data_IF_310196423936
#
_entry.id   IF_310196423936
#
_cell.length_a   1.000
_cell.length_b   1.000
_cell.length_c   1.000
_cell.angle_alpha   90.00
_cell.angle_beta   90.00
_cell.angle_gamma   90.00
#
_symmetry.space_group_name_H-M   'P 1'
#
loop_
_entity.id
_entity.type
_entity.pdbx_description
1 polymer ?
#
# COMPACT_ATOMS: atom_id res chain seq x y z
N UNK A 1 -39.32 -8.86 50.05
CA UNK A 1 -39.57 -9.96 49.35
C UNK A 1 -40.27 -9.15 47.75
N UNK A 2 -39.52 -9.20 46.78
CA UNK A 2 -40.05 -8.38 45.50
C UNK A 2 -39.80 -9.81 44.43
N UNK A 3 -40.89 -10.16 44.12
CA UNK A 3 -40.84 -11.42 43.16
C UNK A 3 -41.05 -10.03 41.50
N UNK A 4 -39.69 -10.33 41.16
CA UNK A 4 -39.73 -9.27 39.57
C UNK A 4 -39.48 -10.48 38.59
N UNK A 5 -41.06 -10.23 37.79
CA UNK A 5 -41.73 -11.27 36.78
C UNK A 5 -40.60 -10.99 35.94
N UNK A 6 -39.67 -12.50 35.36
CA UNK A 6 -38.92 -12.45 34.42
C UNK A 6 -39.84 -12.65 33.29
N UNK A 7 -40.36 -11.70 32.16
CA UNK A 7 -41.19 -12.14 30.88
C UNK A 7 -40.13 -12.54 30.12
N UNK A 8 -39.82 -14.28 29.57
CA UNK A 8 -39.67 -14.08 28.53
C UNK A 8 -40.11 -14.51 27.27
N UNK A 9 -39.85 -13.46 26.45
CA UNK A 9 -39.90 -13.15 25.14
C UNK A 9 -39.22 -13.97 24.63
N UNK A 10 -39.64 -14.99 23.88
CA UNK A 10 -38.86 -15.81 22.56
C UNK A 10 -38.65 -15.18 21.42
N UNK A 11 -38.12 -14.12 20.82
CA UNK A 11 -38.14 -13.96 18.88
C UNK A 11 -38.77 -15.12 18.56
N UNK A 12 -39.13 -15.71 18.12
CA UNK A 12 -39.71 -16.43 16.68
C UNK A 12 -39.00 -15.67 15.56
N UNK A 13 -38.13 -15.66 15.36
CA UNK A 13 -38.08 -14.78 13.91
C UNK A 13 -37.22 -15.44 12.61
N UNK A 14 -37.99 -16.29 12.35
CA UNK A 14 -37.81 -17.03 11.06
C UNK A 14 -37.82 -16.40 9.52
N UNK A 15 -37.26 -15.49 10.03
CA UNK A 15 -36.83 -14.41 8.52
C UNK A 15 -35.73 -15.39 7.68
N UNK A 16 -36.08 -16.17 6.90
CA UNK A 16 -35.31 -16.56 5.74
C UNK A 16 -35.53 -15.35 4.71
N UNK A 17 -34.36 -14.18 5.48
CA UNK A 17 -33.83 -13.34 4.30
C UNK A 17 -33.01 -14.20 3.10
N UNK A 18 -33.70 -14.64 2.09
CA UNK A 18 -33.07 -15.00 0.95
C UNK A 18 -32.38 -13.79 0.86
N UNK A 19 -31.15 -14.14 0.89
CA UNK A 19 -30.03 -13.00 0.23
C UNK A 19 -30.08 -12.94 -0.84
N UNK A 20 -30.78 -11.98 -1.64
CA UNK A 20 -30.26 -11.99 -2.72
C UNK A 20 -28.69 -11.75 -2.85
N UNK A 21 -28.01 -13.02 -3.24
CA UNK A 21 -26.80 -13.00 -4.00
C UNK A 21 -26.58 -12.63 -5.28
N UNK A 22 -27.03 -11.23 -4.92
CA UNK A 22 -26.28 -10.39 -5.91
C UNK A 22 -25.11 -10.97 -6.77
N UNK A 23 -25.18 -12.08 -7.97
CA UNK A 23 -24.21 -12.56 -8.77
C UNK A 23 -23.34 -11.34 -9.28
N UNK A 24 -22.64 -10.38 -8.24
CA UNK A 24 -21.73 -9.82 -8.52
C UNK A 24 -20.23 -10.41 -7.55
N UNK A 25 -19.55 -11.45 -8.77
CA UNK A 25 -19.37 -10.91 -9.81
C UNK A 25 -19.28 -12.17 -10.77
N UNK A 26 -19.73 -11.82 -11.88
CA UNK A 26 -20.31 -13.17 -13.02
C UNK A 26 -18.40 -13.38 -13.84
N UNK A 27 -17.18 -12.82 -13.15
CA UNK A 27 -15.66 -13.24 -14.01
C UNK A 27 -15.33 -14.58 -13.04
N UNK A 28 -15.60 -15.49 -13.71
CA UNK A 28 -14.69 -17.03 -13.74
C UNK A 28 -13.93 -16.68 -12.41
N UNK A 29 -13.84 -17.39 -11.44
CA UNK A 29 -12.25 -17.63 -10.30
C UNK A 29 -11.46 -18.06 -11.82
N UNK A 30 -11.13 -18.51 -12.16
CA UNK A 30 -10.40 -19.39 -13.22
C UNK A 30 -10.59 -17.98 -14.06
N UNK A 31 -10.91 -17.52 -14.98
CA UNK A 31 -10.35 -16.28 -15.26
C UNK A 31 -9.28 -14.96 -14.29
N UNK A 32 -10.25 -15.03 -12.72
CA UNK A 32 -9.49 -14.12 -12.03
C UNK A 32 -8.09 -15.08 -11.54
N UNK A 33 -7.60 -16.05 -11.39
CA UNK A 33 -6.69 -16.33 -11.07
C UNK A 33 -5.74 -16.74 -12.65
N UNK A 34 -5.86 -16.85 -13.77
CA UNK A 34 -4.77 -16.72 -14.69
C UNK A 34 -4.41 -15.25 -14.99
N UNK A 35 -5.54 -14.39 -14.56
CA UNK A 35 -5.01 -13.43 -14.99
C UNK A 35 -4.01 -12.38 -14.06
N UNK A 36 -4.43 -12.94 -12.71
CA UNK A 36 -3.64 -12.18 -11.50
C UNK A 36 -1.78 -13.32 -11.59
N UNK A 37 -1.96 -14.23 -12.01
CA UNK A 37 -1.16 -15.17 -12.27
C UNK A 37 0.29 -14.70 -13.48
N UNK A 38 -0.62 -14.21 -14.43
CA UNK A 38 0.32 -13.46 -15.71
C UNK A 38 1.06 -12.10 -15.38
N UNK A 39 -0.06 -11.36 -14.37
CA UNK A 39 0.69 -10.22 -14.23
C UNK A 39 1.68 -10.32 -13.42
N UNK A 40 1.06 -11.43 -12.15
CA UNK A 40 2.13 -11.40 -10.93
C UNK A 40 3.61 -11.55 -11.56
N UNK A 41 3.66 -12.47 -12.58
CA UNK A 41 5.02 -13.53 -12.92
C UNK A 41 5.50 -12.42 -13.66
N UNK A 42 4.83 -11.39 -14.50
CA UNK A 42 5.51 -10.59 -15.23
C UNK A 42 6.13 -9.55 -14.34
N UNK A 43 5.31 -9.21 -13.67
CA UNK A 43 5.88 -7.53 -12.09
C UNK A 43 6.94 -8.12 -11.82
N UNK A 44 7.21 -9.54 -11.21
CA UNK A 44 8.46 -10.01 -10.51
C UNK A 44 9.49 -10.27 -11.20
N UNK A 45 9.18 -10.86 -12.65
CA UNK A 45 10.66 -10.78 -13.47
C UNK A 45 11.22 -9.24 -13.68
N UNK A 46 10.03 -8.09 -14.11
CA UNK A 46 10.71 -7.02 -13.66
C UNK A 46 11.08 -6.40 -12.36
N UNK A 47 10.72 -6.53 -11.97
CA UNK A 47 11.33 -5.99 -10.18
C UNK A 47 11.92 -6.98 -9.80
N UNK A 48 12.67 -7.67 -10.29
CA UNK A 48 13.47 -8.52 -9.97
C UNK A 48 15.11 -7.84 -11.13
N UNK A 49 14.97 -7.64 -12.46
CA UNK A 49 15.53 -7.32 -13.26
C UNK A 49 15.91 -5.92 -12.45
N UNK A 50 14.80 -5.03 -12.24
CA UNK A 50 15.39 -3.43 -11.96
C UNK A 50 16.00 -3.68 -10.64
N UNK A 51 15.50 -4.54 -9.86
CA UNK A 51 16.17 -4.58 -8.47
C UNK A 51 17.40 -5.02 -8.56
N UNK A 52 18.01 -6.28 -9.27
CA UNK A 52 19.58 -6.87 -9.78
C UNK A 52 20.24 -5.90 -10.45
N UNK A 53 19.93 -5.08 -11.22
CA UNK A 53 20.25 -3.69 -12.38
C UNK A 53 20.89 -2.58 -11.58
N UNK A 54 19.98 -2.61 -10.10
CA UNK A 54 19.86 -1.42 -9.47
C UNK A 54 21.22 -1.85 -8.38
N UNK A 55 21.06 -3.02 -8.06
CA UNK A 55 21.97 -4.01 -7.01
C UNK A 55 23.88 -3.93 -7.41
N UNK A 56 23.68 -3.92 -8.49
CA UNK A 56 25.24 -4.34 -9.74
C UNK A 56 25.62 -3.22 -9.83
N UNK A 57 25.35 -1.77 -9.65
CA UNK A 57 26.17 -0.38 -9.93
C UNK A 57 26.44 -0.03 -8.41
N UNK A 58 27.04 -0.17 -8.01
CA UNK A 58 28.15 0.29 -6.59
C UNK A 58 27.74 1.88 -6.54
N UNK A 59 28.08 2.56 -7.86
CA UNK A 59 27.78 3.83 -7.57
C UNK A 59 26.29 4.60 -7.62
N UNK A 60 25.70 3.61 -7.90
CA UNK A 60 24.11 4.37 -7.78
C UNK A 60 23.31 3.90 -5.83
N UNK A 61 24.43 2.79 -5.13
CA UNK A 61 23.69 2.92 -3.88
C UNK A 61 24.01 3.73 -2.98
N UNK A 62 25.43 4.76 -3.72
CA UNK A 62 25.76 5.78 -2.53
C UNK A 62 24.63 7.18 -2.18
N UNK A 63 23.85 6.90 -3.62
CA UNK A 63 22.75 8.03 -3.67
C UNK A 63 21.77 8.24 -2.97
N UNK A 64 21.92 9.15 -1.76
CA UNK A 64 20.83 8.89 -0.65
C UNK A 64 18.91 9.04 -1.17
N UNK A 65 19.11 9.46 -2.44
CA UNK A 65 17.60 8.99 -3.16
C UNK A 65 17.52 7.87 -3.59
N UNK A 66 18.25 7.00 -4.17
CA UNK A 66 18.11 5.60 -4.20
C UNK A 66 17.90 4.41 -2.97
N UNK A 67 18.00 5.04 -1.92
CA UNK A 67 17.88 4.08 -1.16
C UNK A 67 16.13 3.61 -0.95
N UNK A 68 15.44 4.83 -0.92
CA UNK A 68 13.76 4.93 -0.66
C UNK A 68 13.47 4.00 -2.36
N UNK A 69 13.61 4.02 -3.18
CA UNK A 69 14.24 3.63 -4.07
C UNK A 69 14.15 1.80 -3.37
N UNK A 70 15.48 1.30 -3.49
CA UNK A 70 15.47 -0.08 -3.06
C UNK A 70 14.12 -0.13 -1.79
N UNK A 71 14.00 0.15 -0.67
CA UNK A 71 12.65 -0.27 0.20
C UNK A 71 11.53 -0.40 -0.46
N UNK A 72 10.87 0.57 -1.70
CA UNK A 72 9.71 0.53 -2.20
C UNK A 72 10.16 -1.29 -3.33
N UNK A 73 11.27 -0.98 -3.71
CA UNK A 73 11.48 -2.38 -4.57
C UNK A 73 11.55 -3.87 -3.83
N UNK A 74 11.92 -3.81 -2.44
CA UNK A 74 11.96 -4.53 -1.66
C UNK A 74 10.79 -5.33 -1.21
N UNK A 75 10.11 -4.55 -0.51
CA UNK A 75 8.58 -4.17 -0.20
C UNK A 75 7.23 -4.80 -1.10
N UNK A 76 7.81 -4.34 -2.48
CA UNK A 76 6.90 -4.98 -3.69
C UNK A 76 7.23 -6.23 -3.72
N UNK A 77 8.72 -6.79 -3.72
CA UNK A 77 8.90 -7.95 -4.23
C UNK A 77 8.53 -9.10 -3.23
N UNK A 78 8.68 -8.33 -1.64
CA UNK A 78 7.77 -9.55 -0.83
C UNK A 78 6.65 -9.61 -0.66
N UNK A 79 5.74 -8.33 -1.36
CA UNK A 79 4.26 -8.02 -1.63
C UNK A 79 4.17 -8.92 -2.67
N UNK A 80 4.59 -9.35 -3.86
CA UNK A 80 4.31 -10.16 -4.86
C UNK A 80 4.44 -11.95 -4.14
N UNK A 81 5.73 -11.98 -3.49
CA UNK A 81 6.06 -13.17 -3.23
C UNK A 81 5.28 -13.92 -1.91
N UNK A 82 4.66 -12.93 -1.22
CA UNK A 82 3.88 -13.54 -0.25
C UNK A 82 2.15 -13.18 -0.81
N UNK A 83 1.74 -12.26 -0.77
CA UNK A 83 0.58 -11.70 -0.41
C UNK A 83 -0.09 -12.07 -1.97
N UNK A 84 0.85 -12.01 -3.16
CA UNK A 84 0.04 -12.79 -4.76
C UNK A 84 0.20 -14.62 -4.44
N UNK A 85 1.05 -14.37 -4.12
CA UNK A 85 1.25 -16.21 -3.60
C UNK A 85 0.07 -16.83 -2.72
N UNK A 86 0.02 -16.51 -2.13
CA UNK A 86 -1.10 -16.77 -1.35
C UNK A 86 -2.82 -16.89 -1.56
N UNK A 87 -2.84 -15.35 -2.14
CA UNK A 87 -4.14 -15.11 -2.74
C UNK A 87 -4.01 -15.91 -4.11
N UNK A 88 -3.15 -16.06 -5.15
CA UNK A 88 -3.12 -17.09 -5.96
C UNK A 88 -3.62 -18.44 -5.47
N UNK A 89 -3.20 -19.22 -4.60
CA UNK A 89 -3.23 -20.50 -3.90
C UNK A 89 -4.81 -20.66 -3.73
N UNK A 90 -5.36 -19.63 -2.78
CA UNK A 90 -6.55 -19.85 -2.55
C UNK A 90 -7.25 -19.81 -3.57
N UNK A 91 -7.14 -18.97 -4.42
CA UNK A 91 -8.31 -18.85 -5.93
C UNK A 91 -7.92 -20.36 -6.90
N UNK A 92 -6.91 -20.83 -6.82
CA UNK A 92 -6.72 -22.37 -7.15
C UNK A 92 -7.64 -23.37 -6.69
N UNK A 93 -7.93 -23.26 -4.65
CA UNK A 93 -8.65 -24.16 -4.35
C UNK A 93 -10.12 -23.46 -4.34
N UNK A 94 -10.23 -23.11 -5.19
CA UNK A 94 -12.14 -22.61 -5.18
C UNK A 94 -12.49 -21.76 -4.31
N UNK A 95 -11.45 -20.50 -3.92
CA UNK A 95 -11.84 -19.82 -2.70
C UNK A 95 -11.47 -20.47 -1.15
N UNK A 96 -11.06 -21.54 -0.98
CA UNK A 96 -10.46 -21.93 0.25
C UNK A 96 -8.91 -21.81 0.36
N UNK A 97 -8.20 -21.81 1.70
CA UNK A 97 -7.27 -21.03 1.97
C UNK A 97 -6.71 -22.30 2.29
N UNK A 98 -5.30 -22.48 1.56
CA UNK A 98 -4.73 -23.40 1.89
C UNK A 98 -3.59 -24.15 3.30
N UNK A 99 -4.12 -22.91 4.31
CA UNK A 99 -3.78 -23.13 5.46
C UNK A 99 -5.40 -22.62 6.19
N UNK A 100 -6.00 -23.25 6.27
CA UNK A 100 -7.08 -22.97 7.05
C UNK A 100 -6.89 -22.78 8.53
N UNK A 101 -6.28 -22.30 8.74
CA UNK A 101 -5.40 -22.03 10.44
C UNK A 101 -5.83 -21.00 10.33
N UNK A 102 -6.77 -20.45 11.71
CA UNK A 102 -6.38 -19.58 12.28
C UNK A 102 -4.79 -18.28 12.43
N UNK A 103 -4.22 -18.99 12.81
CA UNK A 103 -2.36 -18.21 13.60
C UNK A 103 -2.39 -17.69 11.54
N UNK A 104 -2.27 -18.48 10.56
CA UNK A 104 -2.00 -18.10 9.16
C UNK A 104 -2.68 -16.71 8.45
N UNK A 105 -4.08 -16.98 8.83
CA UNK A 105 -4.80 -16.10 8.83
C UNK A 105 -4.58 -14.31 9.01
N UNK A 106 -3.94 -14.65 10.28
CA UNK A 106 -3.83 -13.52 11.14
C UNK A 106 -2.33 -12.92 10.69
N UNK A 107 -1.50 -14.04 10.40
CA UNK A 107 0.01 -13.48 9.79
C UNK A 107 0.01 -12.95 8.54
N UNK A 108 -1.04 -13.36 7.32
CA UNK A 108 -1.42 -12.98 6.43
C UNK A 108 -1.50 -11.29 6.36
N UNK A 109 -3.14 -11.34 7.48
CA UNK A 109 -3.54 -10.09 7.89
C UNK A 109 -1.93 -8.70 7.93
N UNK A 110 -1.65 -9.56 9.12
CA UNK A 110 0.03 -8.51 9.29
C UNK A 110 0.65 -8.35 8.06
N UNK A 111 1.02 -9.59 7.72
CA UNK A 111 2.05 -8.87 6.58
C UNK A 111 1.20 -8.13 5.27
N UNK A 112 0.03 -8.03 4.86
CA UNK A 112 -0.67 -7.64 3.66
C UNK A 112 -0.78 -5.90 3.96
N UNK A 113 -1.30 -5.53 5.26
CA UNK A 113 -1.79 -4.47 6.22
C UNK A 113 -0.25 -3.69 6.17
N UNK A 114 0.83 -4.50 6.57
CA UNK A 114 1.51 -3.92 7.07
C UNK A 114 2.47 -2.89 5.97
N UNK A 115 2.68 -3.93 5.08
CA UNK A 115 3.47 -3.86 3.54
C UNK A 115 2.71 -3.25 2.79
N UNK A 116 1.67 -3.06 3.05
CA UNK A 116 0.71 -1.93 1.75
C UNK A 116 0.61 -0.51 2.38
N UNK A 117 0.55 -0.39 3.63
CA UNK A 117 0.76 0.87 4.35
C UNK A 117 2.38 1.01 4.50
N UNK A 118 2.98 0.23 4.45
CA UNK A 118 4.53 1.01 4.42
C UNK A 118 5.17 1.41 2.92
N UNK A 119 4.52 0.67 2.14
CA UNK A 119 4.52 1.55 0.76
C UNK A 119 4.49 3.39 0.72
N UNK A 120 3.00 2.98 1.29
CA UNK A 120 2.13 4.61 1.22
C UNK A 120 2.61 5.69 2.55
N UNK A 121 3.21 5.31 3.23
CA UNK A 121 4.33 6.23 4.40
C UNK A 121 5.83 6.37 3.78
N UNK A 122 6.36 5.05 3.12
CA UNK A 122 7.63 5.72 2.41
C UNK A 122 7.61 6.34 1.47
N UNK A 123 6.72 6.63 0.47
CA UNK A 123 6.77 7.91 -0.69
C UNK A 123 6.07 8.49 0.02
N UNK A 124 5.37 9.02 1.03
CA UNK A 124 5.05 10.50 1.52
C UNK A 124 6.31 10.81 2.09
N UNK A 125 7.26 10.02 3.08
CA UNK A 125 8.54 10.15 3.63
C UNK A 125 9.60 11.07 2.59
N UNK A 126 9.74 10.01 1.23
CA UNK A 126 10.08 10.54 0.23
C UNK A 126 10.01 11.82 -0.40
N UNK A 127 8.62 12.36 -0.43
CA UNK A 127 8.21 13.37 -0.72
C UNK A 127 8.73 14.70 0.26
N UNK A 128 8.68 14.17 1.60
CA UNK A 128 9.30 15.97 2.41
C UNK A 128 10.24 15.72 1.83
N UNK A 129 11.29 14.28 2.22
CA UNK A 129 13.00 14.55 2.30
C UNK A 129 13.00 14.79 0.96
N UNK A 130 12.56 14.83 -0.01
CA UNK A 130 13.10 15.44 -1.37
C UNK A 130 12.84 17.02 -1.65
N UNK A 131 11.81 17.25 -0.86
CA UNK A 131 11.46 18.98 -1.20
C UNK A 131 12.39 19.30 0.16
N UNK A 132 12.84 18.89 1.57
CA UNK A 132 14.13 19.48 2.14
C UNK A 132 15.11 19.58 1.06
N UNK A 133 15.71 18.00 0.82
CA UNK A 133 16.93 18.56 -0.16
C UNK A 133 17.00 19.56 -0.91
N UNK A 134 15.75 19.51 -1.45
CA UNK A 134 15.99 21.02 -2.49
C UNK A 134 15.88 22.57 -2.12
N UNK A 135 15.38 22.76 -0.81
CA UNK A 135 14.74 23.83 -0.09
C UNK A 135 15.83 23.97 0.88
N UNK A 136 16.42 23.18 1.52
CA UNK A 136 17.47 22.86 2.62
C UNK A 136 18.18 22.45 2.68
N UNK A 137 19.49 22.33 1.61
CA UNK A 137 20.19 21.71 1.27
C UNK A 137 21.08 22.03 2.31
N UNK A 138 21.31 22.56 3.10
CA UNK A 138 22.67 22.89 4.04
C UNK A 138 21.88 21.77 5.10
N UNK A 139 20.78 21.86 5.64
CA UNK A 139 20.22 20.96 6.61
C UNK A 139 20.84 19.33 6.32
N UNK A 140 21.42 18.82 5.48
CA UNK A 140 21.37 17.18 5.35
C UNK A 140 22.82 17.16 4.63
N UNK A 141 23.45 18.08 4.47
CA UNK A 141 25.02 18.15 4.63
C UNK A 141 25.96 17.09 5.16
N UNK A 142 26.12 17.37 6.54
CA UNK A 142 26.74 16.31 7.22
C UNK A 142 26.43 14.45 7.03
N UNK A 143 27.20 14.02 7.48
CA UNK A 143 26.83 12.23 7.80
C UNK A 143 26.26 12.34 8.61
N UNK A 144 26.38 12.62 9.66
CA UNK A 144 25.22 12.67 11.07
C UNK A 144 23.73 12.80 11.00
N UNK A 145 23.79 14.38 9.80
CA UNK A 145 22.15 14.62 9.91
C UNK A 145 22.01 13.72 8.63
N UNK A 146 22.28 13.13 7.90
CA UNK A 146 21.97 11.94 6.80
C UNK A 146 21.52 10.95 7.96
N UNK A 147 21.96 10.16 8.86
CA UNK A 147 21.82 9.34 9.37
C UNK A 147 20.35 9.52 10.51
N UNK A 148 20.18 10.36 10.71
CA UNK A 148 19.07 11.37 11.44
C UNK A 148 18.01 11.32 10.91
N UNK A 149 17.96 12.08 9.69
CA UNK A 149 17.05 12.32 8.48
C UNK A 149 16.69 10.98 7.72
N UNK A 150 17.30 10.65 7.67
CA UNK A 150 17.17 9.99 6.29
C UNK A 150 16.96 8.17 6.92
N UNK A 151 17.82 7.82 7.44
CA UNK A 151 17.92 6.30 7.76
C UNK A 151 16.91 6.01 9.02
N UNK A 152 17.36 7.01 9.95
CA UNK A 152 16.15 6.64 11.43
C UNK A 152 14.52 6.75 11.22
N UNK A 153 14.62 7.92 10.06
CA UNK A 153 13.19 7.98 9.85
C UNK A 153 12.63 6.60 9.39
N UNK A 154 13.25 6.38 8.60
CA UNK A 154 12.53 5.12 7.64
C UNK A 154 12.44 4.17 8.84
N UNK A 155 13.48 3.74 9.07
CA UNK A 155 13.43 2.48 10.25
C UNK A 155 12.24 2.92 11.26
N UNK A 156 12.13 4.02 11.65
CA UNK A 156 11.19 4.16 12.83
C UNK A 156 9.96 3.79 12.35
N UNK A 157 9.42 4.51 10.73
CA UNK A 157 8.09 4.25 10.27
C UNK A 157 7.89 2.67 10.25
N UNK A 158 8.99 2.44 9.95
CA UNK A 158 9.01 0.05 9.22
C UNK A 158 8.44 -0.27 10.51
N UNK A 159 9.04 0.04 12.03
CA UNK A 159 8.68 -0.26 13.42
C UNK A 159 7.36 -0.09 13.38
N UNK A 160 7.25 1.17 13.66
CA UNK A 160 5.96 1.70 13.87
C UNK A 160 4.84 1.09 13.27
N UNK A 161 4.70 0.82 12.13
CA UNK A 161 3.26 0.03 11.44
C UNK A 161 3.34 -1.40 12.02
N UNK A 162 4.58 -2.05 11.49
CA UNK A 162 4.57 -3.67 11.99
C UNK A 162 4.40 -3.79 13.56
N UNK A 163 4.63 -2.71 14.26
CA UNK A 163 4.43 -3.06 15.78
C UNK A 163 2.95 -2.54 15.83
N UNK A 164 2.29 -1.25 15.11
CA UNK A 164 0.90 -1.33 15.06
C UNK A 164 -0.22 -2.43 14.23
N UNK A 165 0.29 -2.92 13.70
CA UNK A 165 -0.65 -4.16 13.05
C UNK A 165 -0.51 -5.49 13.63
N UNK A 166 0.71 -5.80 14.52
CA UNK A 166 0.95 -6.62 15.38
C UNK A 166 -0.29 -7.09 16.38
N UNK A 167 0.01 -5.57 16.97
CA UNK A 167 -0.91 -5.31 18.50
C UNK A 167 -2.28 -5.38 18.06
N UNK A 168 -2.85 -4.60 16.91
CA UNK A 168 -4.44 -4.57 16.28
C UNK A 168 -5.17 -6.36 15.80
N UNK A 169 -3.73 -6.84 15.38
CA UNK A 169 -4.57 -8.11 14.89
C UNK A 169 -4.32 -9.16 16.21
N UNK A 170 -3.23 -9.35 16.41
CA UNK A 170 -3.23 -10.27 18.12
C UNK A 170 -3.72 -9.81 18.94
N UNK A 171 -3.53 -8.85 19.61
CA UNK A 171 -4.44 -8.05 20.37
C UNK A 171 -5.33 -7.36 20.89
N UNK A 172 -6.39 -7.68 19.73
CA UNK A 172 -7.70 -7.35 19.50
C UNK A 172 -8.78 -7.27 20.83
N UNK A 173 -9.48 -6.36 21.08
CA UNK A 173 -10.50 -6.29 22.18
C UNK A 173 -11.18 -7.28 21.86
N UNK A 174 -11.52 -7.80 20.86
CA UNK A 174 -13.20 -8.19 20.00
C UNK A 174 -12.40 -9.81 19.73
N UNK A 175 -13.23 -10.96 19.34
CA UNK A 175 -12.86 -12.16 18.70
C UNK A 175 -12.65 -12.01 17.14
N UNK A 176 -11.65 -12.48 16.53
CA UNK A 176 -11.20 -12.52 14.99
C UNK A 176 -12.11 -13.64 14.43
N UNK A 177 -13.01 -13.47 13.63
CA UNK A 177 -13.82 -14.25 12.88
C UNK A 177 -12.98 -13.97 11.79
N UNK A 178 -12.97 -15.69 10.86
CA UNK A 178 -12.60 -15.98 9.76
C UNK A 178 -13.66 -17.16 9.00
N UNK A 179 -13.57 -16.81 8.26
CA UNK A 179 -14.17 -17.25 6.66
C UNK A 179 -12.90 -17.89 6.12
N UNK A 180 -12.89 -19.77 6.49
CA UNK A 180 -11.81 -20.67 5.72
C UNK A 180 -12.63 -20.74 4.17
N UNK A 181 -13.71 -20.65 3.67
CA UNK A 181 -14.39 -20.98 2.51
C UNK A 181 -14.48 -19.48 1.67
N UNK A 182 -13.81 -18.24 1.66
CA UNK A 182 -13.45 -17.63 0.63
C UNK A 182 -12.20 -17.12 0.86
N UNK A 183 -11.96 -16.12 -0.10
CA UNK A 183 -10.11 -15.62 -0.19
C UNK A 183 -10.14 -14.32 1.13
N UNK A 184 -9.18 -14.88 0.93
CA UNK A 184 -8.21 -13.78 2.20
C UNK A 184 -8.82 -14.07 3.58
N UNK A 185 -9.03 -15.04 3.45
CA UNK A 185 -9.85 -15.95 4.99
C UNK A 185 -11.30 -15.29 5.17
N UNK A 186 -11.80 -14.52 4.44
CA UNK A 186 -13.08 -14.28 4.05
C UNK A 186 -13.75 -13.34 4.82
N UNK A 187 -13.15 -12.70 6.06
CA UNK A 187 -13.45 -12.28 6.88
C UNK A 187 -12.74 -10.84 7.02
N UNK A 188 -12.83 -9.60 7.60
CA UNK A 188 -12.40 -8.74 8.03
C UNK A 188 -11.87 -8.94 9.65
N UNK A 189 -10.23 -8.36 9.67
CA UNK A 189 -9.66 -8.32 11.15
C UNK A 189 -11.04 -7.40 12.15
N UNK A 190 -11.45 -7.91 13.32
CA UNK A 190 -12.00 -7.28 14.49
C UNK A 190 -12.08 -6.39 14.72
N UNK A 191 -10.90 -5.53 14.44
CA UNK A 191 -10.10 -4.18 14.21
C UNK A 191 -11.16 -3.10 13.61
N UNK A 192 -11.41 -3.78 12.18
CA UNK A 192 -12.43 -3.27 11.84
C UNK A 192 -13.49 -2.72 12.22
N UNK A 193 -14.43 -3.11 13.20
CA UNK A 193 -15.35 -2.97 13.64
C UNK A 193 -15.45 -2.13 14.36
N UNK A 194 -14.05 -1.28 15.14
CA UNK A 194 -13.58 -0.22 16.04
C UNK A 194 -13.40 0.69 15.16
N UNK A 195 -14.55 1.89 15.64
CA UNK A 195 -14.48 3.01 14.97
C UNK A 195 -13.40 3.61 15.34
N UNK A 196 -12.72 3.45 16.78
CA UNK A 196 -11.65 4.60 16.81
C UNK A 196 -10.58 4.15 15.77
N UNK A 197 -10.35 2.70 15.68
CA UNK A 197 -9.13 2.07 15.02
C UNK A 197 -9.27 1.99 13.68
N UNK A 198 -10.51 2.05 13.46
CA UNK A 198 -10.70 1.96 11.64
C UNK A 198 -10.70 3.75 11.59
N UNK A 199 -11.14 4.96 12.17
CA UNK A 199 -10.68 6.15 11.79
C UNK A 199 -9.66 6.21 12.15
N UNK A 200 -8.68 5.52 13.32
CA UNK A 200 -6.85 5.56 13.00
C UNK A 200 -6.04 5.30 11.68
N UNK A 201 -6.54 4.29 11.32
CA UNK A 201 -5.95 3.53 10.05
C UNK A 201 -6.39 4.46 9.02
N UNK A 202 -7.72 4.86 8.71
CA UNK A 202 -8.19 5.32 7.67
C UNK A 202 -7.43 6.92 7.39
N UNK A 203 -7.25 7.51 8.75
CA UNK A 203 -6.62 9.11 8.40
C UNK A 203 -4.78 9.21 8.56
N UNK A 204 -4.29 8.07 9.55
CA UNK A 204 -3.19 8.24 9.79
C UNK A 204 -1.87 7.26 8.71
N UNK A 205 -3.10 6.33 8.55
CA UNK A 205 -2.35 5.39 7.64
C UNK A 205 -2.31 5.47 5.87
N UNK A 206 -3.70 6.21 5.72
CA UNK A 206 -4.08 6.44 4.26
C UNK A 206 -4.10 7.63 3.97
N UNK A 207 -5.39 8.38 4.57
CA UNK A 207 -5.35 10.00 4.46
C UNK A 207 -4.09 10.86 4.69
N UNK A 208 -3.53 10.88 5.25
CA UNK A 208 -2.43 11.98 5.93
C UNK A 208 -1.18 11.53 4.81
N UNK A 209 -1.14 10.48 5.06
CA UNK A 209 0.39 10.31 3.84
C UNK A 209 0.17 10.60 2.43
N UNK A 210 -1.14 10.49 1.92
CA UNK A 210 -1.90 10.75 0.67
C UNK A 210 -1.87 12.30 0.24
N UNK A 211 -2.55 12.76 1.34
CA UNK A 211 -2.32 14.38 1.62
C UNK A 211 -0.74 14.98 1.61
N UNK A 212 0.04 14.12 1.75
CA UNK A 212 1.12 14.98 2.15
C UNK A 212 2.14 14.58 0.79
N UNK A 213 2.09 13.21 0.06
CA UNK A 213 2.51 12.98 -0.74
C UNK A 213 2.14 14.10 -1.97
N UNK A 214 0.75 14.65 -1.84
CA UNK A 214 0.25 15.69 -3.47
C UNK A 214 0.74 17.04 -2.50
N UNK A 215 0.50 17.39 -1.40
CA UNK A 215 1.23 18.83 -0.77
C UNK A 215 2.62 19.23 -1.36
N UNK A 216 3.71 17.55 -1.07
CA UNK A 216 5.40 18.38 -1.47
C UNK A 216 5.47 17.69 -2.95
N UNK A 217 4.40 17.01 -3.33
CA UNK A 217 4.71 16.92 -4.91
C UNK A 217 4.39 17.86 -5.71
N UNK A 218 3.56 19.28 -5.35
CA UNK A 218 2.83 20.18 -5.97
C UNK A 218 4.10 21.21 -6.37
N UNK A 219 4.54 21.21 -5.38
CA UNK A 219 5.32 22.49 -5.38
C UNK A 219 6.43 21.85 -6.73
N UNK A 220 7.64 21.29 -6.41
CA UNK A 220 7.93 20.59 -7.29
C UNK A 220 7.74 20.35 -8.52
N UNK A 221 6.21 19.53 -8.76
CA UNK A 221 5.68 20.12 -10.29
C UNK A 221 5.73 21.65 -11.10
N UNK A 222 5.35 22.67 -9.76
CA UNK A 222 5.31 24.06 -9.87
C UNK A 222 6.53 24.35 -10.69
N UNK A 223 7.71 23.92 -10.15
CA UNK A 223 8.96 24.14 -10.24
C UNK A 223 9.47 23.72 -11.95
N UNK A 224 9.30 22.50 -11.81
CA UNK A 224 9.72 21.80 -12.93
C UNK A 224 8.39 22.79 -14.66
N UNK A 225 7.58 23.33 -14.51
CA UNK A 225 6.29 24.08 -15.27
C UNK A 225 7.36 25.52 -15.20
N UNK A 226 7.86 25.87 -14.31
CA UNK A 226 8.54 27.18 -14.33
C UNK A 226 9.54 27.63 -14.99
N UNK A 227 10.69 26.62 -14.78
CA UNK A 227 11.76 26.24 -15.39
C UNK A 227 11.57 26.24 -16.80
N UNK A 228 10.70 25.25 -16.74
CA UNK A 228 10.26 25.17 -18.67
C UNK A 228 9.71 26.39 -19.20
N UNK A 229 9.47 27.28 -18.53
CA UNK A 229 8.72 28.45 -19.63
C UNK A 229 10.29 29.22 -19.78
N UNK A 230 10.68 29.20 -18.93
CA UNK A 230 12.02 30.03 -18.75
C UNK A 230 13.48 29.28 -20.08
N UNK A 231 13.31 27.98 -20.42
CA UNK A 231 14.13 27.55 -21.44
C UNK A 231 13.41 26.67 -22.15
N UNK A 232 12.84 27.55 -23.02
CA UNK A 232 12.70 27.20 -24.66
C UNK A 232 13.19 25.94 -25.58
N UNK A 233 13.28 24.66 -24.91
CA UNK A 233 13.78 23.76 -25.17
C UNK A 233 13.45 22.26 -25.74
N UNK A 234 12.65 22.18 -26.79
CA UNK A 234 11.01 21.78 -27.34
C UNK A 234 10.72 20.25 -26.53
N UNK A 235 11.92 19.31 -26.68
CA UNK A 235 11.61 18.16 -27.36
C UNK A 235 11.60 16.95 -26.43
N UNK A 236 11.98 17.29 -25.13
CA UNK A 236 12.62 15.76 -24.16
C UNK A 236 11.70 16.24 -23.46
N UNK A 237 11.11 16.84 -22.64
CA UNK A 237 10.41 17.26 -20.70
C UNK A 237 8.79 16.64 -20.89
N UNK A 238 8.27 16.48 -22.12
CA UNK A 238 6.96 16.61 -22.52
C UNK A 238 6.26 14.83 -21.26
N UNK A 239 7.23 14.27 -21.85
CA UNK A 239 6.97 12.68 -20.81
C UNK A 239 7.09 12.82 -19.53
N UNK A 240 7.66 13.89 -18.88
CA UNK A 240 8.24 13.63 -17.60
C UNK A 240 7.20 14.11 -16.75
N UNK A 241 6.25 14.98 -16.87
CA UNK A 241 5.29 15.28 -16.39
C UNK A 241 4.13 14.99 -16.32
N UNK A 242 3.76 14.18 -17.10
CA UNK A 242 2.59 13.25 -17.54
C UNK A 242 2.53 11.87 -16.33
N UNK A 243 3.83 11.64 -15.78
CA UNK A 243 3.48 10.56 -15.21
C UNK A 243 3.82 10.86 -13.43
N UNK A 244 4.48 12.15 -13.24
CA UNK A 244 4.23 13.22 -11.93
C UNK A 244 2.64 13.00 -11.67
N UNK A 245 1.64 13.69 -12.72
CA UNK A 245 0.51 14.15 -12.49
C UNK A 245 -0.13 12.82 -12.32
N UNK A 246 -0.08 11.61 -12.80
CA UNK A 246 -0.72 10.57 -12.30
C UNK A 246 -0.90 9.78 -11.07
N UNK A 247 -0.14 10.03 -10.06
CA UNK A 247 -0.43 9.56 -8.94
C UNK A 247 -1.03 10.41 -7.87
N UNK A 248 -1.13 11.63 -8.21
CA UNK A 248 -2.46 12.49 -7.14
C UNK A 248 -4.65 12.19 -7.83
N UNK A 249 -3.76 11.67 -8.79
CA UNK A 249 -5.51 11.71 -9.96
C UNK A 249 -5.71 10.32 -9.09
N UNK A 250 -4.85 9.18 -9.36
CA UNK A 250 -5.07 7.95 -9.25
C UNK A 250 -5.25 7.38 -7.49
N UNK A 251 -5.01 8.66 -6.42
CA UNK A 251 -5.37 8.59 -4.94
C UNK A 251 -6.64 9.47 -5.05
N UNK A 252 -6.99 10.21 -5.60
CA UNK A 252 -8.58 11.40 -5.56
C UNK A 252 -9.35 9.92 -6.19
N UNK A 253 -9.08 9.13 -7.13
CA UNK A 253 -9.98 7.66 -7.44
C UNK A 253 -10.29 7.08 -6.72
N UNK A 254 -9.43 6.94 -5.62
CA UNK A 254 -9.31 5.69 -4.56
C UNK A 254 -10.00 5.73 -3.73
N UNK A 255 -10.43 7.37 -3.50
CA UNK A 255 -11.44 7.72 -2.36
C UNK A 255 -12.77 7.92 -2.96
N UNK A 256 -13.14 7.83 -4.40
CA UNK A 256 -14.36 8.25 -4.37
C UNK A 256 -14.97 7.05 -3.67
N UNK A 257 -16.15 8.08 -3.11
CA UNK A 257 -16.97 6.83 -2.43
C UNK A 257 -18.10 5.89 -3.26
N UNK A 258 -17.63 4.74 -3.61
CA UNK A 258 -18.63 3.95 -4.23
C UNK A 258 -18.59 2.97 -3.37
N UNK A 259 -20.50 3.16 -2.90
CA UNK A 259 -20.60 2.90 -2.00
C UNK A 259 -20.87 1.04 -2.43
N UNK A 260 -20.84 0.42 -1.49
CA UNK A 260 -21.02 -1.19 -0.93
C UNK A 260 -20.12 -1.87 -1.75
N UNK A 261 -19.02 -1.89 -1.41
CA UNK A 261 -18.17 -3.12 -1.24
C UNK A 261 -16.76 -2.82 -0.90
N UNK A 262 -16.38 -2.91 0.41
CA UNK A 262 -14.89 -2.82 0.94
C UNK A 262 -13.55 -3.12 0.04
N UNK A 263 -12.79 -2.38 -0.54
CA UNK A 263 -11.43 -2.38 -0.56
C UNK A 263 -11.32 -3.21 -2.05
N UNK A 264 -11.30 -2.43 -2.99
CA UNK A 264 -10.33 -2.70 -4.23
C UNK A 264 -9.17 -1.80 -3.75
N UNK A 265 -8.00 -2.66 -3.11
CA UNK A 265 -6.39 -2.28 -3.29
C UNK A 265 -5.66 -2.63 -4.04
N UNK A 266 -6.21 -2.12 -5.72
CA UNK A 266 -4.94 -2.60 -6.60
C UNK A 266 -4.53 -1.52 -6.93
N UNK A 267 -3.76 -0.64 -6.22
CA UNK A 267 -3.48 1.13 -6.70
C UNK A 267 -1.95 0.78 -6.65
N UNK A 268 -0.92 0.47 -5.63
CA UNK A 268 0.33 0.93 -6.32
C UNK A 268 1.20 0.56 -6.78
N UNK A 269 0.91 -1.02 -7.12
CA UNK A 269 1.61 -1.66 -8.51
C UNK A 269 1.59 -0.31 -9.77
N UNK A 270 1.00 0.30 -10.27
CA UNK A 270 1.15 0.89 -11.19
C UNK A 270 1.88 2.35 -11.21
N UNK A 271 2.00 2.94 -9.59
CA UNK A 271 3.29 4.13 -9.56
C UNK A 271 3.97 3.78 -9.13
N UNK A 272 4.84 2.65 -9.50
CA UNK A 272 6.32 2.56 -8.96
C UNK A 272 7.17 2.43 -10.37
N UNK A 273 6.50 1.85 -12.17
CA UNK A 273 7.00 1.56 -12.87
C UNK A 273 7.20 3.01 -13.94
N UNK A 274 6.58 4.35 -13.17
CA UNK A 274 7.17 5.43 -13.56
C UNK A 274 8.31 6.25 -12.96
N UNK A 275 8.75 5.77 -11.86
CA UNK A 275 9.87 6.81 -11.31
C UNK A 275 11.37 6.42 -11.79
N UNK A 276 11.56 5.79 -12.55
CA UNK A 276 12.97 5.09 -13.10
C UNK A 276 13.23 5.81 -14.24
N UNK A 277 12.42 6.52 -14.79
CA UNK A 277 12.60 7.56 -16.17
C UNK A 277 13.57 9.08 -15.50
N UNK A 278 13.54 9.57 -14.16
CA UNK A 278 13.86 10.58 -14.04
C UNK A 278 15.24 10.88 -13.36
N UNK A 279 15.66 9.92 -13.05
CA UNK A 279 17.27 10.28 -12.85
C UNK A 279 18.44 9.89 -13.33
N UNK A 280 18.61 9.42 -14.36
CA UNK A 280 19.50 9.21 -15.32
C UNK A 280 20.26 10.28 -16.31
N UNK A 281 19.78 11.08 -16.62
CA UNK A 281 20.01 12.81 -17.49
C UNK A 281 20.91 13.70 -16.43
N UNK A 282 21.19 13.93 -15.06
CA UNK A 282 21.63 14.77 -14.80
C UNK A 282 22.99 14.62 -14.06
N UNK A 283 23.47 13.06 -14.21
CA UNK A 283 24.96 12.87 -13.42
C UNK A 283 26.30 12.91 -14.64
N UNK A 284 25.94 13.61 -15.68
CA UNK A 284 27.37 13.67 -16.99
C UNK A 284 27.58 15.11 -17.14
N UNK A 285 27.79 16.05 -16.05
CA UNK A 285 28.23 17.28 -16.13
C UNK A 285 28.91 17.40 -14.63
#
# INVERSE_FOLDING_TARGET
>A
MHQRWKFSIKPNVHSSSKSADIDTSGISIAFQFWSLLIVGILSLICSLFVFYRYLSNHTRLYALHNHFILLLMMTNIILILTDFSWMLDSLRQSGRALSATSPFSMIWWTVDFSLYNTQTLILAWASIERHILIFHSKMISTRKQKFYYHYLSYTILIIYLFTFYIGVIFLPPCKNEFNFNAVECGLNPCYLSIQFLVLWDLIIHNALPTLIIAIFSLPLLYRIISHKKTTSTTNSMAKISTVTLSLPYVACLSYLPNGTRQHRRIVPILTFLQHRRIYTRNITK
#
